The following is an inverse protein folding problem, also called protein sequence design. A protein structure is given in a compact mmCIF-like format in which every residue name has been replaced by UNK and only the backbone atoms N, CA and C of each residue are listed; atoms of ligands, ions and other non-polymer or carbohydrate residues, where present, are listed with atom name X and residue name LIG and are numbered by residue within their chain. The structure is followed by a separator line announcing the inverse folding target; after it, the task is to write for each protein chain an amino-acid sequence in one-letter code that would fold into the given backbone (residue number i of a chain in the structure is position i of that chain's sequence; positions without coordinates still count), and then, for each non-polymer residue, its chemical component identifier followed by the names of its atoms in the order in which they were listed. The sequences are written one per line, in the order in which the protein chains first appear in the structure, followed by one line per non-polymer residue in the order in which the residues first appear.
data_IF_478865519853
#
_entry.id   IF_478865519853
#
_cell.length_a   1.000
_cell.length_b   1.000
_cell.length_c   1.000
_cell.angle_alpha   90.00
_cell.angle_beta   90.00
_cell.angle_gamma   90.00
#
_symmetry.space_group_name_H-M   'P 1'
#
loop_
_entity.id
_entity.type
_entity.pdbx_description
1 polymer ?
#
# COMPACT_ATOMS: atom_id res chain seq x y z
N UNK A 1 24.51 35.48 79.40
CA UNK A 1 25.74 36.45 78.09
C UNK A 1 26.67 35.45 77.44
N UNK A 2 26.24 35.87 76.21
CA UNK A 2 26.86 35.09 74.94
C UNK A 2 26.80 33.52 74.36
N UNK A 3 26.87 33.14 73.56
CA UNK A 3 27.53 33.93 71.67
C UNK A 3 26.93 33.32 70.54
N UNK A 4 26.73 34.31 69.37
CA UNK A 4 26.10 33.97 68.73
C UNK A 4 27.28 33.10 67.46
N UNK A 5 26.64 32.71 67.17
CA UNK A 5 26.87 31.81 65.87
C UNK A 5 25.94 31.40 64.58
N UNK A 6 26.11 31.95 63.96
CA UNK A 6 25.38 31.95 62.34
C UNK A 6 26.28 30.56 61.36
N UNK A 7 25.25 29.83 61.42
CA UNK A 7 26.20 28.31 60.27
C UNK A 7 25.82 28.54 58.96
N UNK A 8 26.27 29.50 57.95
CA UNK A 8 25.69 29.30 56.93
C UNK A 8 26.61 28.15 55.96
N UNK A 9 25.36 27.41 55.89
CA UNK A 9 25.32 25.95 54.89
C UNK A 9 25.38 26.84 53.31
N UNK A 10 26.58 26.51 52.76
CA UNK A 10 27.17 26.25 51.64
C UNK A 10 26.59 25.40 51.37
N UNK A 11 25.28 25.31 50.30
CA UNK A 11 25.36 23.81 49.60
C UNK A 11 25.77 24.28 48.50
N UNK A 12 27.27 23.04 48.31
CA UNK A 12 27.48 23.42 47.01
C UNK A 12 27.32 22.08 46.21
N UNK A 13 26.09 22.35 44.87
CA UNK A 13 25.94 21.70 44.34
C UNK A 13 26.92 20.43 43.33
N UNK A 14 27.44 19.60 44.25
CA UNK A 14 28.02 18.53 43.25
C UNK A 14 26.94 18.11 41.93
N UNK A 15 26.85 19.36 40.59
CA UNK A 15 26.88 18.52 39.57
C UNK A 15 27.88 17.52 38.93
N UNK A 16 27.51 16.29 39.71
CA UNK A 16 28.51 15.30 39.05
C UNK A 16 27.94 15.67 37.44
N UNK A 17 29.07 15.69 36.47
CA UNK A 17 28.98 15.28 35.09
C UNK A 17 29.59 13.99 34.72
N UNK A 18 27.70 13.30 35.31
CA UNK A 18 27.78 12.33 34.03
C UNK A 18 28.89 11.90 33.00
N UNK A 19 29.79 10.79 32.34
CA UNK A 19 29.80 11.16 30.77
C UNK A 19 28.79 10.78 30.49
N UNK A 20 28.54 12.09 29.19
CA UNK A 20 27.72 11.31 28.08
C UNK A 20 27.95 10.66 27.21
N UNK A 21 27.55 9.31 27.58
CA UNK A 21 27.74 8.29 27.31
C UNK A 21 26.94 7.99 26.09
N UNK A 22 27.30 8.23 25.04
CA UNK A 22 26.86 8.47 23.56
C UNK A 22 26.21 6.49 23.16
N UNK A 23 24.97 6.28 22.66
CA UNK A 23 24.71 4.81 22.13
C UNK A 23 25.61 4.38 21.02
N UNK A 24 25.87 3.17 21.33
CA UNK A 24 26.55 2.39 19.83
C UNK A 24 26.27 2.99 18.78
N UNK A 25 27.13 3.07 17.75
CA UNK A 25 26.81 2.64 16.33
C UNK A 25 26.06 1.89 15.86
N UNK A 26 24.90 2.40 15.24
CA UNK A 26 23.78 1.11 14.80
C UNK A 26 24.65 0.29 13.73
N UNK A 27 23.54 -0.62 13.86
CA UNK A 27 24.15 -1.91 12.89
C UNK A 27 23.10 -1.54 11.66
N UNK A 28 23.90 -1.19 10.66
CA UNK A 28 22.70 -1.00 9.34
C UNK A 28 22.55 -2.43 8.37
N UNK A 29 21.42 -1.96 7.69
CA UNK A 29 20.57 -1.33 7.54
C UNK A 29 19.18 -0.78 8.82
N UNK A 30 18.77 0.76 9.49
CA UNK A 30 18.17 0.88 9.96
C UNK A 30 16.89 1.44 9.11
N UNK A 31 15.62 1.19 9.86
CA UNK A 31 14.55 2.00 9.21
C UNK A 31 14.66 3.38 8.99
N UNK A 32 13.73 3.81 8.22
CA UNK A 32 13.41 5.01 8.33
C UNK A 32 11.65 5.36 9.08
N UNK A 33 11.83 6.87 9.16
CA UNK A 33 10.30 6.98 10.17
C UNK A 33 9.35 6.34 9.47
N UNK A 34 9.03 6.11 8.32
CA UNK A 34 7.70 5.70 7.43
C UNK A 34 7.65 4.52 8.05
N UNK A 35 8.70 3.86 7.98
CA UNK A 35 8.95 2.25 8.26
C UNK A 35 8.34 2.10 9.28
N UNK A 36 8.86 2.84 10.27
CA UNK A 36 8.70 2.57 12.13
C UNK A 36 7.49 2.74 12.28
N UNK A 37 6.99 4.09 11.38
CA UNK A 37 5.33 4.46 12.22
C UNK A 37 4.52 3.14 11.15
N UNK A 38 4.73 2.57 9.53
CA UNK A 38 4.50 1.59 9.66
C UNK A 38 4.16 0.33 10.21
N UNK A 39 5.38 -0.13 10.57
CA UNK A 39 5.26 -1.41 11.65
C UNK A 39 4.48 -1.26 12.88
N UNK A 40 4.11 0.09 13.26
CA UNK A 40 3.83 0.38 14.54
C UNK A 40 2.12 -0.08 13.77
N UNK A 41 1.80 0.52 13.13
CA UNK A 41 0.46 -0.22 12.96
C UNK A 41 0.41 -1.75 13.44
N UNK A 42 1.13 -2.54 13.13
CA UNK A 42 0.55 -3.71 13.56
C UNK A 42 -0.59 -4.75 12.51
N UNK A 43 -1.34 -4.42 12.43
CA UNK A 43 -2.75 -4.86 11.85
C UNK A 43 -3.37 -3.46 11.01
N UNK A 44 -3.82 -3.98 9.91
CA UNK A 44 -5.18 -3.03 9.22
C UNK A 44 -5.70 -4.13 7.84
N UNK A 45 -6.94 -3.44 7.15
CA UNK A 45 -7.44 -4.19 6.10
C UNK A 45 -7.01 -4.00 4.82
N UNK A 46 -7.16 -5.19 3.87
CA UNK A 46 -7.35 -4.81 2.80
C UNK A 46 -9.17 -5.04 2.12
N UNK A 47 -9.48 -4.30 1.55
CA UNK A 47 -10.80 -4.66 1.34
C UNK A 47 -10.50 -4.70 -0.65
N UNK A 48 -10.69 -5.92 -0.57
CA UNK A 48 -11.33 -6.73 -2.54
C UNK A 48 -12.59 -5.89 -2.69
N UNK A 49 -12.78 -5.05 -3.61
CA UNK A 49 -14.81 -4.26 -3.55
C UNK A 49 -14.41 -3.96 -5.60
N UNK A 50 -14.75 -4.83 -6.44
CA UNK A 50 -14.52 -4.34 -8.01
C UNK A 50 -15.22 -5.10 -8.69
N UNK A 51 -15.13 -5.04 -9.71
CA UNK A 51 -16.39 -5.93 -10.93
C UNK A 51 -16.56 -7.48 -10.26
N UNK A 52 -15.20 -7.56 -10.04
CA UNK A 52 -15.33 -8.85 -9.63
C UNK A 52 -15.92 -9.85 -8.43
N UNK A 53 -16.50 -8.88 -7.85
CA UNK A 53 -17.94 -8.88 -6.79
C UNK A 53 -19.02 -9.09 -7.39
N UNK A 54 -19.09 -8.42 -8.67
CA UNK A 54 -20.73 -8.77 -9.29
C UNK A 54 -20.42 -9.98 -10.00
N UNK A 55 -19.29 -10.61 -10.93
CA UNK A 55 -19.15 -11.36 -11.57
C UNK A 55 -19.14 -12.96 -11.01
N UNK A 56 -18.60 -12.46 -9.30
CA UNK A 56 -18.28 -14.05 -8.82
C UNK A 56 -17.32 -14.49 -9.61
N UNK A 57 -16.13 -13.63 -9.81
CA UNK A 57 -14.46 -13.87 -10.40
C UNK A 57 -13.29 -13.37 -9.52
N UNK A 58 -12.34 -14.14 -9.37
CA UNK A 58 -11.16 -13.92 -8.54
C UNK A 58 -10.49 -12.37 -9.61
N UNK A 59 -10.48 -12.74 -10.52
CA UNK A 59 -9.71 -12.34 -11.95
C UNK A 59 -10.77 -11.50 -12.85
N UNK A 60 -11.36 -10.72 -13.13
CA UNK A 60 -12.05 -10.29 -14.10
C UNK A 60 -11.18 -9.99 -15.40
N UNK A 61 -11.39 -10.21 -16.58
CA UNK A 61 -11.32 -10.06 -17.82
C UNK A 61 -10.83 -8.93 -18.74
N UNK A 62 -11.42 -7.57 -17.52
CA UNK A 62 -11.84 -6.35 -17.86
C UNK A 62 -12.31 -5.91 -19.14
N UNK A 63 -13.36 -6.93 -19.92
CA UNK A 63 -14.32 -6.49 -20.36
C UNK A 63 -15.99 -6.31 -19.57
N UNK A 64 -15.97 -6.64 -18.07
CA UNK A 64 -16.93 -6.92 -17.72
C UNK A 64 -17.87 -5.30 -17.72
N UNK A 65 -19.05 -5.12 -17.91
CA UNK A 65 -19.92 -3.98 -18.15
C UNK A 65 -19.69 -3.11 -17.02
N UNK A 66 -19.57 -1.65 -16.74
CA UNK A 66 -19.68 -1.32 -15.83
C UNK A 66 -21.19 -1.18 -14.78
N UNK A 67 -22.13 -1.52 -15.42
CA UNK A 67 -23.93 -1.63 -15.67
C UNK A 67 -23.95 -2.82 -14.08
N UNK A 68 -23.55 -3.73 -14.13
CA UNK A 68 -22.83 -4.39 -13.08
C UNK A 68 -22.94 -3.94 -12.32
N UNK A 69 -22.07 -3.04 -11.72
CA UNK A 69 -21.77 -2.29 -10.60
C UNK A 69 -22.48 -1.79 -9.99
N UNK A 70 -23.72 -2.08 -9.14
CA UNK A 70 -25.15 -1.64 -8.52
C UNK A 70 -25.14 -1.96 -7.10
N UNK A 71 -23.98 -2.18 -5.93
CA UNK A 71 -24.17 -2.64 -4.62
C UNK A 71 -25.71 -1.54 -4.18
N UNK A 72 -26.58 -2.20 -4.00
CA UNK A 72 -27.94 -1.86 -3.35
C UNK A 72 -27.60 -0.91 -2.55
N UNK A 73 -26.74 -1.30 -1.17
CA UNK A 73 -26.65 -0.95 0.06
C UNK A 73 -25.11 -0.08 0.38
N UNK A 74 -24.17 0.28 -0.14
CA UNK A 74 -22.96 0.51 0.26
C UNK A 74 -22.80 1.50 1.40
N UNK A 75 -22.20 0.75 2.27
CA UNK A 75 -21.78 1.53 3.46
C UNK A 75 -20.54 1.69 3.58
N UNK A 76 -19.66 2.52 3.21
CA UNK A 76 -17.98 2.42 3.96
C UNK A 76 -17.64 2.71 5.30
N UNK A 77 -18.89 3.09 6.33
CA UNK A 77 -18.80 3.29 7.57
C UNK A 77 -18.82 2.28 8.05
N UNK A 78 -19.95 1.53 7.77
CA UNK A 78 -20.06 0.05 8.20
C UNK A 78 -18.61 -0.81 7.79
N UNK A 79 -17.74 -0.88 7.00
CA UNK A 79 -16.21 -1.40 6.60
C UNK A 79 -15.60 -0.53 7.38
N UNK A 80 -15.68 0.45 7.53
CA UNK A 80 -14.39 1.02 9.04
C UNK A 80 -15.18 1.40 9.93
N UNK A 81 -16.25 0.89 10.31
CA UNK A 81 -16.54 0.44 11.83
C UNK A 81 -16.24 -0.62 11.94
N UNK A 82 -16.50 -1.98 10.97
CA UNK A 82 -15.92 -3.23 11.33
C UNK A 82 -14.70 -3.34 11.63
N UNK A 83 -13.59 -2.73 10.86
CA UNK A 83 -12.11 -2.57 10.96
C UNK A 83 -12.04 -2.34 12.05
N UNK A 84 -12.50 -1.47 12.89
CA UNK A 84 -11.85 -0.53 14.12
C UNK A 84 -12.28 -1.48 15.38
N UNK A 85 -13.40 -2.19 15.18
CA UNK A 85 -14.01 -2.70 15.87
C UNK A 85 -13.39 -4.20 16.08
N UNK A 86 -12.29 -4.46 15.06
CA UNK A 86 -11.50 -5.90 15.30
C UNK A 86 -9.87 -5.25 15.22
N UNK A 87 -9.53 -3.88 15.84
CA UNK A 87 -8.52 -3.52 15.96
C UNK A 87 -7.41 -3.42 15.03
N UNK A 88 -8.18 -3.64 13.78
CA UNK A 88 -7.26 -2.56 12.79
C UNK A 88 -7.31 -1.41 12.62
N UNK A 89 -5.89 -0.81 12.18
CA UNK A 89 -5.38 0.83 12.17
C UNK A 89 -5.11 1.47 11.17
N UNK A 90 -5.71 1.04 9.79
CA UNK A 90 -6.20 1.29 8.71
C UNK A 90 -7.09 0.50 7.55
N UNK A 91 -6.68 0.82 6.73
CA UNK A 91 -7.95 0.37 5.48
C UNK A 91 -6.90 0.39 4.08
N UNK A 92 -6.67 -0.76 3.48
CA UNK A 92 -5.92 -0.59 1.86
C UNK A 92 -7.38 -1.27 0.56
N UNK A 93 -7.96 -0.11 0.27
CA UNK A 93 -8.72 -0.24 -0.89
C UNK A 93 -8.43 -0.47 -2.17
N UNK A 94 -8.56 -1.98 -3.02
CA UNK A 94 -8.89 -2.03 -4.25
C UNK A 94 -9.52 -0.31 -5.39
N UNK A 95 -8.90 0.19 -5.48
CA UNK A 95 -9.10 1.20 -5.68
C UNK A 95 -9.24 1.21 -7.56
N UNK A 96 -8.60 0.60 -8.25
CA UNK A 96 -8.87 -0.44 -9.55
C UNK A 96 -8.11 -1.63 -9.10
N UNK A 97 -8.87 -2.83 -9.42
CA UNK A 97 -8.33 -3.93 -9.41
C UNK A 97 -7.58 -4.61 -11.20
N UNK A 98 -7.22 -5.79 -11.78
CA UNK A 98 -6.64 -6.18 -12.48
C UNK A 98 -7.68 -6.17 -13.80
N UNK A 99 -9.08 -6.24 -13.48
CA UNK A 99 -10.29 -5.83 -14.46
C UNK A 99 -9.97 -4.49 -15.16
N UNK A 100 -9.36 -3.38 -14.16
CA UNK A 100 -9.32 -2.38 -14.46
C UNK A 100 -10.12 -1.10 -14.21
N UNK A 101 -11.35 -1.51 -14.19
CA UNK A 101 -12.88 -0.92 -13.53
C UNK A 101 -12.02 -0.17 -12.59
N UNK A 102 -12.38 1.62 -12.24
CA UNK A 102 -12.02 2.53 -11.41
C UNK A 102 -13.35 2.79 -10.63
N UNK A 103 -12.74 2.75 -9.05
CA UNK A 103 -13.54 2.48 -8.06
C UNK A 103 -14.11 4.20 -7.59
N UNK A 104 -14.21 5.24 -8.49
CA UNK A 104 -13.43 6.98 -7.88
C UNK A 104 -13.63 7.14 -9.76
N UNK A 105 -14.28 8.74 -9.81
CA UNK A 105 -14.88 8.85 -11.06
C UNK A 105 -13.35 9.64 -11.75
N UNK A 106 -12.49 8.56 -11.98
CA UNK A 106 -11.45 8.94 -12.65
C UNK A 106 -11.75 10.11 -13.97
N UNK A 107 -10.31 10.68 -14.07
CA UNK A 107 -10.57 11.90 -15.26
C UNK A 107 -10.14 10.94 -16.59
N UNK A 108 -9.20 9.97 -16.22
CA UNK A 108 -8.81 9.26 -17.54
C UNK A 108 -8.89 8.06 -18.14
N UNK A 109 -10.41 7.25 -17.25
CA UNK A 109 -10.73 6.77 -18.54
C UNK A 109 -12.74 6.54 -17.63
N UNK A 110 -13.64 6.01 -19.14
CA UNK A 110 -14.60 5.99 -19.01
C UNK A 110 -15.23 4.17 -18.26
N UNK A 111 -13.69 3.51 -18.07
CA UNK A 111 -13.78 2.25 -17.16
C UNK A 111 -14.44 2.39 -15.95
N UNK A 112 -15.18 3.39 -15.25
CA UNK A 112 -15.11 3.56 -13.78
C UNK A 112 -16.57 3.78 -13.26
N UNK A 113 -16.87 3.68 -11.58
CA UNK A 113 -17.97 4.37 -10.95
C UNK A 113 -19.22 5.34 -12.12
N UNK A 114 -18.23 6.00 -13.13
CA UNK A 114 -18.70 7.47 -13.46
C UNK A 114 -20.22 6.97 -14.45
N UNK A 115 -19.71 5.45 -15.09
CA UNK A 115 -20.56 4.82 -16.17
C UNK A 115 -21.39 3.58 -15.49
N UNK A 116 -21.27 3.56 -14.68
CA UNK A 116 -22.20 2.33 -13.54
C UNK A 116 -23.67 3.02 -12.80
N UNK A 117 -24.74 2.02 -12.98
CA UNK A 117 -26.03 2.90 -12.29
C UNK A 117 -26.01 3.26 -11.02
N UNK A 118 -25.06 2.66 -10.02
CA UNK A 118 -24.59 3.28 -8.89
C UNK A 118 -24.55 4.55 -8.35
N UNK A 119 -25.14 4.74 -7.71
CA UNK A 119 -25.48 6.05 -7.50
C UNK A 119 -25.76 7.44 -8.44
N UNK A 120 -26.52 7.05 -9.46
CA UNK A 120 -26.79 7.42 -10.97
C UNK A 120 -25.05 7.79 -11.51
N UNK A 121 -24.23 7.28 -11.28
CA UNK A 121 -23.39 7.55 -12.07
C UNK A 121 -22.22 8.49 -11.50
N UNK A 122 -22.56 8.89 -10.34
CA UNK A 122 -21.31 10.29 -9.21
C UNK A 122 -21.07 9.62 -8.00
N UNK A 123 -21.30 7.99 -7.60
CA UNK A 123 -20.28 7.87 -6.50
C UNK A 123 -19.10 7.91 -7.10
N UNK A 124 -18.17 8.07 -5.64
CA UNK A 124 -17.05 7.71 -5.51
C UNK A 124 -16.51 6.93 -4.20
N UNK A 125 -16.13 5.75 -4.26
CA UNK A 125 -16.09 4.35 -3.17
C UNK A 125 -14.55 5.08 -2.14
N UNK A 126 -13.92 5.35 -2.96
CA UNK A 126 -12.65 5.90 -2.74
C UNK A 126 -12.65 6.94 -1.95
N UNK A 127 -13.47 7.84 -2.15
CA UNK A 127 -14.11 9.09 -1.01
C UNK A 127 -14.78 8.73 -0.21
N UNK A 128 -16.03 7.80 -0.15
CA UNK A 128 -16.69 7.56 1.18
C UNK A 128 -16.06 6.78 1.53
N UNK A 129 -14.41 5.65 1.52
CA UNK A 129 -14.19 4.96 2.40
C UNK A 129 -13.06 6.24 3.32
N UNK A 130 -12.29 7.11 2.67
CA UNK A 130 -11.37 8.36 3.22
C UNK A 130 -12.19 9.36 4.00
N UNK A 131 -13.66 9.30 3.76
CA UNK A 131 -14.01 10.03 4.72
C UNK A 131 -14.58 9.29 6.05
N UNK A 132 -15.08 7.76 6.43
CA UNK A 132 -14.99 7.00 6.80
C UNK A 132 -13.36 6.51 7.89
N UNK A 133 -12.31 6.39 7.11
CA UNK A 133 -11.37 5.97 7.72
C UNK A 133 -11.64 7.33 8.56
N UNK A 134 -11.37 8.71 8.12
CA UNK A 134 -10.88 9.71 9.02
C UNK A 134 -12.28 9.90 10.17
N UNK A 135 -13.66 9.20 10.05
CA UNK A 135 -14.23 9.06 11.10
C UNK A 135 -14.15 8.11 11.91
N UNK A 136 -13.81 7.25 12.09
CA UNK A 136 -12.96 6.10 12.96
C UNK A 136 -11.97 6.16 13.16
N UNK A 137 -10.90 7.20 12.67
CA UNK A 137 -9.43 7.25 12.86
C UNK A 137 -8.56 6.24 12.45
N UNK A 138 -8.70 5.84 11.03
CA UNK A 138 -8.06 4.67 10.39
C UNK A 138 -7.36 5.34 9.28
N UNK A 139 -6.19 5.13 8.84
CA UNK A 139 -5.36 5.42 8.21
C UNK A 139 -6.07 4.84 6.48
N UNK A 140 -6.17 5.46 5.80
CA UNK A 140 -6.49 5.11 4.49
C UNK A 140 -5.21 4.42 3.26
N UNK A 141 -5.14 3.28 2.73
CA UNK A 141 -4.44 2.96 2.04
C UNK A 141 -4.45 2.94 0.84
N UNK A 142 -4.14 2.77 -0.55
CA UNK A 142 -4.32 2.50 -2.00
C UNK A 142 -4.12 1.52 -2.63
N UNK A 143 -4.87 0.62 -3.25
CA UNK A 143 -4.47 -0.39 -4.24
C UNK A 143 -4.66 0.34 -5.54
N UNK A 144 -3.66 0.49 -6.73
CA UNK A 144 -3.67 0.75 -7.70
C UNK A 144 -2.85 -0.25 -8.67
N UNK A 145 -3.76 -1.34 -9.21
CA UNK A 145 -3.26 -2.59 -10.46
C UNK A 145 -2.23 -2.40 -11.26
N UNK A 146 -1.37 -2.29 -11.27
CA UNK A 146 -0.04 -2.20 -12.79
C UNK A 146 -0.22 -2.83 -13.38
N UNK A 147 -1.20 -3.92 -13.29
CA UNK A 147 -1.16 -5.30 -14.41
C UNK A 147 -2.95 -4.16 -14.84
N UNK A 148 -3.22 -3.92 -15.77
CA UNK A 148 -4.61 -3.53 -16.18
C UNK A 148 -5.26 -3.93 -17.80
N UNK A 149 -6.34 -4.82 -17.43
CA UNK A 149 -6.87 -5.94 -17.89
C UNK A 149 -7.66 -5.30 -19.08
N UNK A 150 -7.99 -3.95 -19.01
CA UNK A 150 -9.30 -3.17 -19.72
C UNK A 150 -8.07 -2.20 -21.05
N UNK A 151 -7.29 -1.42 -20.25
CA UNK A 151 -6.76 -0.30 -21.15
C UNK A 151 -5.74 -0.64 -22.51
N UNK A 152 -6.18 -0.32 -23.77
CA UNK A 152 -6.28 -0.43 -24.77
C UNK A 152 -4.51 -0.47 -24.94
N UNK A 153 -3.63 0.77 -24.11
CA UNK A 153 -2.54 0.47 -24.07
C UNK A 153 -1.91 -0.14 -23.40
N UNK A 154 -2.13 -1.31 -22.47
CA UNK A 154 -0.72 -1.89 -21.64
C UNK A 154 -0.37 -1.99 -22.19
N UNK A 155 0.78 -2.37 -21.80
CA UNK A 155 2.49 -3.09 -22.14
C UNK A 155 2.79 -1.99 -23.33
N UNK A 156 2.36 -0.60 -23.49
CA UNK A 156 3.34 0.10 -24.30
C UNK A 156 3.85 1.60 -23.39
N UNK A 157 4.50 2.44 -23.88
CA UNK A 157 5.00 3.58 -22.82
C UNK A 157 4.03 4.86 -22.74
N UNK A 158 2.90 4.38 -23.23
CA UNK A 158 1.79 5.51 -22.86
C UNK A 158 1.14 4.87 -21.92
N UNK A 159 0.93 3.77 -21.66
CA UNK A 159 -0.27 3.87 -20.37
C UNK A 159 0.49 3.86 -19.07
N UNK A 160 1.74 4.24 -19.34
CA UNK A 160 2.38 4.88 -18.13
C UNK A 160 2.11 6.39 -17.79
N UNK A 161 2.10 6.72 -18.39
CA UNK A 161 1.12 8.13 -18.35
C UNK A 161 -0.28 8.21 -18.07
N UNK A 162 -1.03 7.23 -18.34
CA UNK A 162 -2.55 6.88 -17.45
C UNK A 162 -2.09 6.21 -16.39
N UNK A 163 -1.37 5.81 -16.37
CA UNK A 163 -1.34 5.23 -14.87
C UNK A 163 -0.98 5.77 -13.74
N UNK A 164 0.25 6.87 -13.93
CA UNK A 164 0.76 7.82 -12.56
C UNK A 164 -0.41 9.15 -13.51
N UNK A 165 -1.22 9.27 -13.94
CA UNK A 165 -2.12 10.41 -14.06
C UNK A 165 -3.14 9.71 -12.57
N UNK A 166 -3.92 8.77 -12.63
CA UNK A 166 -4.64 7.94 -11.76
C UNK A 166 -3.84 8.00 -10.69
N UNK A 167 -2.61 7.43 -10.16
CA UNK A 167 -1.97 7.64 -9.03
C UNK A 167 -1.84 9.43 -8.85
N UNK A 168 -1.85 10.26 -9.43
CA UNK A 168 -1.70 11.65 -9.15
C UNK A 168 -3.13 12.29 -8.31
N UNK A 169 -4.29 11.28 -8.88
CA UNK A 169 -5.74 11.73 -8.53
C UNK A 169 -5.71 11.10 -7.32
N UNK A 170 -5.17 9.79 -6.82
CA UNK A 170 -5.83 9.07 -5.69
C UNK A 170 -4.62 9.61 -4.56
N UNK A 171 -3.57 10.31 -4.55
CA UNK A 171 -2.34 10.79 -3.83
C UNK A 171 -2.79 12.26 -3.59
N UNK A 172 -3.66 12.85 -4.28
CA UNK A 172 -4.01 14.53 -4.01
C UNK A 172 -5.07 14.64 -3.73
N UNK A 173 -6.36 14.15 -4.32
CA UNK A 173 -7.88 14.29 -3.61
C UNK A 173 -8.67 14.04 -2.49
N UNK A 174 -7.89 12.40 -1.90
CA UNK A 174 -8.14 12.26 -0.78
C UNK A 174 -7.76 11.64 0.79
N UNK A 175 -7.26 12.43 0.60
CA UNK A 175 -6.48 12.84 1.94
C UNK A 175 -5.24 12.58 2.23
N UNK A 176 -4.55 12.18 3.65
CA UNK A 176 -3.57 11.60 3.43
C UNK A 176 -3.58 9.55 3.44
N UNK A 177 -2.57 9.43 2.53
CA UNK A 177 -2.24 7.53 2.28
C UNK A 177 -1.21 7.39 2.76
N UNK A 178 -1.69 6.02 4.06
CA UNK A 178 -0.20 5.36 4.56
C UNK A 178 0.76 4.33 3.84
N UNK A 179 -0.13 4.08 2.79
CA UNK A 179 0.22 2.79 1.78
C UNK A 179 -0.02 2.69 0.87
N UNK A 180 1.03 2.60 -0.62
CA UNK A 180 0.48 2.46 -1.89
C UNK A 180 0.62 0.98 -2.07
N UNK A 181 -0.10 0.17 -2.66
CA UNK A 181 -0.05 -0.83 -2.98
C UNK A 181 0.18 -1.05 -4.51
N UNK A 182 1.45 -1.81 -5.09
CA UNK A 182 1.71 -1.95 -6.46
C UNK A 182 2.17 -3.38 -6.68
N UNK A 183 1.19 -4.32 -6.90
CA UNK A 183 0.91 -5.37 -7.36
C UNK A 183 2.08 -6.12 -8.44
N UNK A 184 2.59 -7.21 -8.05
CA UNK A 184 3.44 -8.00 -9.41
C UNK A 184 2.74 -9.00 -9.99
N UNK A 185 1.19 -9.70 -9.52
CA UNK A 185 0.61 -10.81 -10.39
C UNK A 185 0.40 -9.68 -11.58
N UNK A 186 0.41 -10.66 -12.56
CA UNK A 186 0.26 -10.61 -14.42
C UNK A 186 0.25 -11.47 -14.91
N UNK A 187 -1.35 -12.02 -15.04
CA UNK A 187 -1.50 -12.99 -15.70
C UNK A 187 -1.46 -12.89 -17.31
N UNK A 188 -1.12 -11.93 -18.45
CA UNK A 188 -0.35 -11.50 -19.51
C UNK A 188 -1.91 -11.72 -20.57
N UNK A 189 -2.63 -12.32 -20.13
CA UNK A 189 -4.11 -12.25 -21.01
C UNK A 189 -5.20 -11.37 -20.80
N UNK A 190 -5.88 -10.40 -21.62
CA UNK A 190 -7.02 -9.57 -20.94
C UNK A 190 -7.76 -8.97 -22.37
N UNK A 191 -8.76 -7.96 -22.21
CA UNK A 191 -9.55 -7.79 -22.97
C UNK A 191 -8.66 -6.21 -23.65
N UNK A 192 -8.25 -5.58 -23.18
CA UNK A 192 -7.30 -4.60 -23.54
C UNK A 192 -7.82 -4.07 -24.83
N UNK A 193 -8.81 -3.09 -24.65
CA UNK A 193 -9.48 -2.21 -25.67
C UNK A 193 -10.22 -3.08 -26.26
N UNK A 194 -10.25 -4.96 -26.55
CA UNK A 194 -11.27 -5.26 -27.66
C UNK A 194 -10.11 -6.21 -27.95
N UNK A 195 -8.95 -5.94 -28.25
CA UNK A 195 -7.89 -6.69 -28.80
C UNK A 195 -7.65 -8.42 -28.26
N UNK A 196 -8.01 -8.72 -27.01
CA UNK A 196 -8.40 -10.20 -26.74
C UNK A 196 -7.00 -11.01 -26.70
N UNK A 197 -5.90 -10.19 -26.19
CA UNK A 197 -4.67 -11.26 -26.91
C UNK A 197 -4.03 -10.83 -25.30
N UNK A 198 -3.01 -11.77 -25.08
CA UNK A 198 -2.03 -12.21 -24.25
C UNK A 198 -0.88 -11.35 -24.57
N UNK A 199 -0.20 -10.33 -23.78
CA UNK A 199 0.64 -9.31 -23.12
C UNK A 199 1.77 -9.66 -22.30
N UNK A 200 3.14 -9.50 -22.87
CA UNK A 200 4.31 -9.74 -21.70
C UNK A 200 5.12 -8.46 -21.78
N UNK A 201 5.71 -8.20 -20.73
CA UNK A 201 5.99 -7.01 -20.21
C UNK A 201 7.27 -7.46 -19.38
N UNK A 202 8.22 -6.66 -19.90
CA UNK A 202 9.70 -7.02 -19.54
C UNK A 202 9.13 -5.64 -17.86
N UNK A 203 8.72 -6.31 -16.84
CA UNK A 203 8.55 -6.19 -15.43
C UNK A 203 10.54 -5.20 -14.88
N UNK A 204 11.12 -5.54 -15.25
CA UNK A 204 12.56 -5.26 -14.92
C UNK A 204 12.12 -3.30 -15.45
N UNK A 205 12.17 -3.30 -16.78
CA UNK A 205 12.00 -1.86 -17.15
C UNK A 205 10.56 -1.42 -17.32
N UNK A 206 9.86 -1.82 -17.95
CA UNK A 206 8.49 -1.54 -18.36
C UNK A 206 7.66 -0.70 -17.24
N UNK A 207 7.51 -0.83 -16.08
CA UNK A 207 6.97 0.26 -15.05
C UNK A 207 7.50 1.43 -14.59
N UNK A 208 8.89 1.55 -14.92
CA UNK A 208 9.90 2.60 -14.83
C UNK A 208 9.59 3.00 -13.76
N UNK A 209 9.66 2.13 -12.33
CA UNK A 209 9.35 2.50 -10.98
C UNK A 209 10.01 3.42 -10.46
N UNK A 210 11.23 3.51 -10.75
CA UNK A 210 12.20 4.87 -10.39
C UNK A 210 11.23 6.50 -10.26
N UNK A 211 10.85 6.44 -11.16
CA UNK A 211 9.64 7.52 -11.74
C UNK A 211 8.56 7.49 -11.13
N UNK A 212 7.73 6.41 -11.11
CA UNK A 212 6.30 6.08 -10.40
C UNK A 212 6.59 6.80 -8.45
N UNK A 213 7.85 6.04 -8.37
CA UNK A 213 7.85 6.53 -6.57
C UNK A 213 8.09 7.27 -6.47
N UNK A 214 8.94 8.58 -7.06
CA UNK A 214 8.81 9.71 -7.37
C UNK A 214 7.77 10.91 -7.47
N UNK A 215 6.31 10.18 -7.64
CA UNK A 215 5.10 11.02 -7.58
C UNK A 215 4.86 10.92 -6.22
N UNK A 216 4.72 9.19 -5.58
CA UNK A 216 4.26 9.32 -4.25
C UNK A 216 5.15 10.16 -3.33
N UNK A 217 6.56 9.98 -3.19
CA UNK A 217 7.07 10.78 -2.53
C UNK A 217 6.83 12.27 -2.58
N UNK A 218 6.85 12.99 -3.50
CA UNK A 218 6.34 14.24 -3.75
C UNK A 218 4.87 14.78 -3.54
N UNK A 219 4.01 13.60 -3.56
CA UNK A 219 2.75 13.92 -3.25
C UNK A 219 2.45 13.44 -1.68
N UNK A 220 2.85 11.86 -1.54
CA UNK A 220 2.58 11.35 -0.01
C UNK A 220 4.20 11.19 0.33
N UNK A 221 4.70 12.17 1.22
CA UNK A 221 6.00 11.44 1.93
C UNK A 221 6.01 10.55 2.39
N UNK A 222 4.86 10.64 3.36
CA UNK A 222 5.15 9.24 4.79
C UNK A 222 4.25 8.13 4.49
N UNK A 223 3.91 7.63 3.30
CA UNK A 223 3.41 6.82 2.64
C UNK A 223 4.21 5.65 1.96
N UNK A 224 4.44 4.49 2.75
CA UNK A 224 5.19 3.26 2.48
C UNK A 224 4.38 3.30 0.86
N UNK A 225 5.51 2.45 0.24
CA UNK A 225 5.32 1.47 -0.76
C UNK A 225 5.59 0.21 -0.75
N UNK A 226 4.51 -0.16 -1.26
CA UNK A 226 4.57 -1.62 -1.19
C UNK A 226 4.65 -2.18 -2.67
N UNK A 227 5.37 -3.02 -2.75
CA UNK A 227 5.25 -4.34 -3.60
C UNK A 227 5.71 -5.85 -3.48
N UNK A 228 6.02 -6.69 -4.11
CA UNK A 228 6.50 -8.08 -3.95
C UNK A 228 7.95 -7.63 -3.90
N UNK A 229 8.87 -6.40 -4.27
CA UNK A 229 9.80 -6.55 -3.84
C UNK A 229 10.39 -5.12 -3.21
N UNK A 230 9.41 -4.40 -2.47
CA UNK A 230 9.43 -3.19 -2.00
C UNK A 230 9.03 -1.88 -3.32
N UNK A 231 9.64 -0.51 -2.80
CA UNK A 231 10.67 -0.79 -2.23
C UNK A 231 10.88 -0.06 -0.80
N UNK A 232 9.76 0.44 0.29
CA UNK A 232 9.77 0.12 1.30
C UNK A 232 9.39 -0.85 2.26
N UNK A 233 8.16 -1.76 1.84
CA UNK A 233 7.51 -2.72 2.25
C UNK A 233 7.65 -4.22 1.15
N UNK A 234 8.12 -4.83 1.22
CA UNK A 234 7.92 -6.16 0.59
C UNK A 234 7.22 -6.88 1.19
N UNK A 235 6.49 -8.22 -0.25
CA UNK A 235 5.38 -9.43 -0.06
C UNK A 235 6.34 -10.71 0.64
N UNK A 236 5.99 -10.92 1.48
CA UNK A 236 6.08 -12.12 2.44
C UNK A 236 6.43 -13.65 1.48
N UNK A 237 5.85 -13.13 0.70
CA UNK A 237 5.73 -14.43 -0.49
C UNK A 237 4.99 -15.72 -0.71
N UNK A 238 4.02 -15.47 0.42
CA UNK A 238 2.57 -16.53 0.32
C UNK A 238 1.50 -15.39 0.90
N UNK A 239 0.60 -16.05 0.27
CA UNK A 239 -1.29 -15.39 0.56
C UNK A 239 -1.72 -16.46 1.75
N UNK A 240 -0.84 -16.76 2.29
CA UNK A 240 -1.89 -18.38 2.97
C UNK A 240 -1.16 -17.22 4.18
N UNK A 241 -0.86 -16.30 4.68
CA UNK A 241 -1.50 -15.41 6.10
C UNK A 241 0.09 -15.95 7.17
N UNK A 242 1.39 -16.60 6.85
CA UNK A 242 2.26 -16.58 7.76
C UNK A 242 3.74 -16.25 7.15
N UNK A 243 4.13 -15.07 7.98
CA UNK A 243 6.20 -15.31 7.64
C UNK A 243 6.43 -16.49 8.09
N UNK A 244 7.98 -16.34 7.57
CA UNK A 244 8.91 -17.37 7.90
C UNK A 244 9.20 -17.79 8.81
N UNK A 245 9.66 -18.43 9.32
CA UNK A 245 10.45 -18.42 10.89
C UNK A 245 11.29 -17.54 11.54
N UNK A 246 12.26 -17.70 9.96
CA UNK A 246 13.59 -16.54 10.38
C UNK A 246 13.31 -15.09 8.69
N UNK A 247 13.00 -14.11 9.50
CA UNK A 247 12.92 -13.61 8.66
C UNK A 247 13.19 -11.99 9.15
N UNK A 248 14.35 -11.98 8.30
CA UNK A 248 15.37 -10.13 7.64
C UNK A 248 14.80 -8.97 7.29
N UNK A 249 14.00 -8.50 8.17
CA UNK A 249 13.96 -7.03 7.29
C UNK A 249 14.59 -6.54 6.31
N UNK A 250 16.09 -6.76 6.52
CA UNK A 250 16.85 -6.94 5.27
C UNK A 250 17.13 -7.66 4.12
N UNK A 251 17.02 -6.74 3.24
CA UNK A 251 16.67 -7.33 1.78
C UNK A 251 17.86 -6.77 0.64
N UNK A 252 18.33 -7.58 -0.09
CA UNK A 252 19.13 -7.33 -1.22
C UNK A 252 18.49 -6.64 -2.73
N UNK A 253 17.65 -5.17 -2.17
CA UNK A 253 16.79 -4.51 -2.80
C UNK A 253 16.87 -4.19 -4.33
N UNK A 254 18.65 -3.90 -4.59
CA UNK A 254 18.65 -3.48 -5.90
C UNK A 254 18.83 -5.22 -6.80
N UNK A 255 18.85 -5.92 -6.15
CA UNK A 255 18.88 -7.40 -6.69
C UNK A 255 17.69 -8.37 -7.04
N UNK A 256 16.69 -7.68 -6.50
CA UNK A 256 15.27 -8.15 -6.67
C UNK A 256 14.20 -6.84 -7.76
N UNK A 257 13.13 -7.31 -8.19
CA UNK A 257 12.15 -6.44 -8.40
C UNK A 257 10.86 -7.11 -8.50
N UNK A 258 9.62 -6.04 -8.77
CA UNK A 258 8.26 -6.38 -8.47
C UNK A 258 7.88 -7.49 -9.42
N UNK A 259 7.09 -8.25 -8.91
CA UNK A 259 6.81 -9.75 -9.63
C UNK A 259 7.84 -10.66 -10.34
N UNK A 260 9.01 -10.38 -9.83
CA UNK A 260 10.49 -11.75 -9.77
C UNK A 260 10.01 -12.94 -9.21
N UNK A 261 10.16 -14.17 -10.98
CA UNK A 261 10.27 -15.24 -10.66
C UNK A 261 11.12 -15.98 -9.51
N UNK A 262 10.64 -16.40 -8.77
CA UNK A 262 10.83 -17.42 -7.57
C UNK A 262 11.72 -16.50 -6.35
N UNK A 263 10.43 -15.23 -6.24
CA UNK A 263 11.32 -14.15 -5.50
C UNK A 263 10.73 -14.85 -4.19
N UNK A 264 9.48 -15.84 -3.91
CA UNK A 264 9.09 -16.42 -2.56
C UNK A 264 9.88 -17.55 -1.96
N UNK A 265 10.87 -18.01 -3.25
CA UNK A 265 11.54 -19.34 -2.44
C UNK A 265 12.73 -18.61 -2.48
N UNK A 266 13.14 -17.49 -2.96
CA UNK A 266 14.75 -16.99 -2.73
C UNK A 266 14.77 -15.87 -1.79
N UNK A 267 14.09 -14.74 -1.66
CA UNK A 267 14.20 -13.53 -1.53
C UNK A 267 13.09 -13.01 -0.15
N UNK A 268 12.06 -13.90 -0.26
CA UNK A 268 10.84 -13.13 0.43
C UNK A 268 10.86 -13.30 2.25
N UNK A 269 11.97 -14.10 1.93
CA UNK A 269 12.69 -13.86 4.02
C UNK A 269 13.29 -13.36 4.10
N UNK A 270 13.82 -12.89 3.64
CA UNK A 270 14.92 -11.62 3.84
C UNK A 270 16.57 -12.12 3.59
N UNK A 271 16.93 -11.42 3.72
CA UNK A 271 18.25 -11.86 3.88
C UNK A 271 19.60 -10.98 4.90
N UNK A 272 20.49 -11.90 6.32
CA UNK A 272 21.32 -11.42 7.05
C UNK A 272 21.64 -10.26 6.60
N UNK A 273 22.59 -10.58 5.23
CA UNK A 273 23.46 -9.40 5.18
C UNK A 273 22.44 -8.27 4.07
N UNK A 274 21.63 -8.46 3.87
CA UNK A 274 20.78 -7.63 2.95
C UNK A 274 21.17 -5.92 3.11
N UNK A 275 21.29 -5.44 2.27
CA UNK A 275 21.76 -3.88 1.68
C UNK A 275 20.29 -2.98 2.51
N UNK A 276 19.54 -2.98 2.39
CA UNK A 276 18.29 -2.04 2.74
C UNK A 276 17.41 -3.06 3.67
N UNK A 277 16.77 -1.61 4.63
CA UNK A 277 15.69 -2.32 5.69
C UNK A 277 14.19 -2.27 4.47
N UNK A 278 13.71 -3.06 4.40
CA UNK A 278 12.42 -3.40 3.85
C UNK A 278 11.77 -4.60 4.33
N UNK A 279 11.22 -4.17 5.08
CA UNK A 279 10.26 -5.39 6.22
C UNK A 279 9.10 -6.34 5.13
N UNK A 280 8.96 -7.12 5.51
CA UNK A 280 7.74 -8.04 5.00
C UNK A 280 6.60 -7.71 5.19
N UNK A 281 5.48 -8.02 4.56
CA UNK A 281 3.80 -7.45 5.19
C UNK A 281 3.32 -8.85 4.77
N UNK A 282 2.93 -9.51 5.54
CA UNK A 282 1.80 -10.72 5.53
C UNK A 282 0.39 -10.33 5.20
N UNK A 283 0.32 -10.63 3.72
CA UNK A 283 -1.29 -10.28 3.45
C UNK A 283 -2.11 -11.46 3.34
N UNK A 284 -3.36 -11.59 3.31
CA UNK A 284 -4.28 -12.88 3.80
C UNK A 284 -5.47 -12.90 3.97
N UNK A 285 -6.56 -13.37 2.71
CA UNK A 285 -7.97 -12.99 2.90
C UNK A 285 -8.42 -13.92 4.21
N UNK A 286 -9.79 -13.22 4.69
CA UNK A 286 -10.26 -14.03 5.42
C UNK A 286 -11.11 -14.97 5.18
N UNK A 287 -11.06 -15.52 4.10
CA UNK A 287 -12.02 -16.46 2.73
C UNK A 287 -10.91 -16.89 2.22
N UNK A 288 -11.40 -18.38 1.13
CA UNK A 288 -10.23 -18.58 0.62
C UNK A 288 -10.09 -17.57 -1.07
N UNK A 289 -10.70 -16.88 -1.28
CA UNK A 289 -10.48 -15.64 -1.93
C UNK A 289 -10.70 -14.43 -1.71
N UNK A 290 -9.91 -13.78 -2.74
CA UNK A 290 -9.50 -12.08 -2.32
C UNK A 290 -11.24 -11.34 -2.31
N UNK A 291 -11.91 -11.73 -3.55
CA UNK A 291 -13.67 -11.04 -3.31
C UNK A 291 -14.73 -11.69 -2.92
#
# INVERSE_FOLDING_TARGET
MRNLYFLFFFFSAFIACQPEVNPPAPVLPVPDQKQLDWQELEFYAFVHFNMNTFTNMEWGFGDESPELFNPAELDCRQWAKVCKDAGMKGIILTAKHHDGFCLWPSEYTEHSVKNSPWKDGKGDVVQELADACKEYGLKLGVYLSPWDRNHADYGTPEYLTYFRNQLRELLTNYGEVFEVWFDGANGGTGYYGGANEERRVDKTTYYDWPNTYKIVRELQPHAVLFSDAGPDVRWVGNEDGHAFRTMWSNLMRDSVYPGMPDYSQKYASGQENGTHWVPGETNVSIRPGWF
#
